data_IF_197867753177
#
_entry.id   IF_197867753177
#
_cell.length_a   1.000
_cell.length_b   1.000
_cell.length_c   1.000
_cell.angle_alpha   90.00
_cell.angle_beta   90.00
_cell.angle_gamma   90.00
#
_symmetry.space_group_name_H-M   'P 1'
#
loop_
_entity.id
_entity.type
_entity.pdbx_description
1 polymer ?
#
# COMPACT_ATOMS: atom_id res chain seq x y z
N UNK A 1 -10.55 -9.52 24.30
CA UNK A 1 -9.79 -9.80 23.45
C UNK A 1 -8.45 -9.44 23.58
N UNK A 2 -8.01 -11.42 23.57
CA UNK A 2 -5.99 -11.28 23.29
C UNK A 2 -5.65 -10.32 22.40
N UNK A 3 -4.87 -9.55 22.15
CA UNK A 3 -4.24 -8.90 21.15
C UNK A 3 -3.56 -9.73 20.43
N UNK A 4 -3.81 -10.15 18.73
CA UNK A 4 -3.27 -11.15 17.65
C UNK A 4 -1.42 -10.77 18.18
N UNK A 5 -1.25 -11.20 19.29
CA UNK A 5 0.44 -10.84 19.29
C UNK A 5 0.98 -11.89 19.12
N UNK A 6 0.88 -12.82 17.97
CA UNK A 6 1.22 -13.81 17.19
C UNK A 6 2.22 -12.89 16.31
N UNK A 7 2.13 -12.24 15.81
CA UNK A 7 2.93 -11.19 15.22
C UNK A 7 3.91 -10.27 15.65
N UNK A 8 3.93 -10.14 17.28
CA UNK A 8 4.52 -9.20 18.22
C UNK A 8 6.34 -9.85 18.53
N UNK A 9 6.67 -10.90 18.01
CA UNK A 9 8.06 -11.19 17.38
C UNK A 9 8.58 -11.15 16.50
N UNK A 10 8.17 -10.07 15.86
CA UNK A 10 8.40 -9.90 14.42
C UNK A 10 9.88 -8.64 14.79
N UNK A 11 11.09 -8.90 14.27
CA UNK A 11 12.31 -8.15 13.96
C UNK A 11 12.06 -7.08 13.59
N UNK A 12 12.64 -5.87 13.47
CA UNK A 12 13.07 -4.72 12.48
C UNK A 12 13.54 -4.88 11.72
N UNK A 13 14.81 -5.75 11.32
CA UNK A 13 14.79 -6.57 10.19
C UNK A 13 13.84 -7.38 9.28
N UNK A 14 13.02 -8.19 9.60
CA UNK A 14 12.07 -8.80 9.38
C UNK A 14 10.99 -7.87 8.66
N UNK A 15 10.63 -6.57 10.11
CA UNK A 15 9.85 -5.86 9.19
C UNK A 15 10.36 -4.91 8.13
N UNK A 16 11.49 -4.68 7.85
CA UNK A 16 12.14 -3.65 6.45
C UNK A 16 11.87 -4.44 5.47
N UNK A 17 12.55 -5.96 5.44
CA UNK A 17 12.32 -6.41 4.54
C UNK A 17 10.95 -7.17 3.69
N UNK A 18 9.93 -6.84 4.74
CA UNK A 18 8.51 -7.08 4.38
C UNK A 18 8.09 -5.45 3.39
N UNK A 19 8.37 -4.38 4.24
CA UNK A 19 8.17 -3.05 3.44
C UNK A 19 8.91 -2.58 2.17
N UNK A 20 10.45 -3.14 2.29
CA UNK A 20 10.82 -3.59 1.03
C UNK A 20 10.23 -4.42 -0.16
N UNK A 21 9.55 -5.11 -0.20
CA UNK A 21 9.55 -6.12 -0.48
C UNK A 21 7.87 -5.79 -1.23
N UNK A 22 7.46 -5.31 -0.39
CA UNK A 22 5.76 -4.04 -0.89
C UNK A 22 5.86 -2.99 -1.65
N UNK A 23 7.10 -2.40 -1.66
CA UNK A 23 7.91 -1.13 -2.84
C UNK A 23 8.42 -1.80 -4.12
N UNK A 24 8.77 -2.98 -3.73
CA UNK A 24 9.92 -3.78 -4.91
C UNK A 24 8.50 -4.52 -5.74
N UNK A 25 9.34 -5.84 -5.44
CA UNK A 25 8.13 -6.97 -6.17
C UNK A 25 6.81 -6.82 -6.42
N UNK A 26 6.30 -6.55 -5.08
CA UNK A 26 4.79 -6.81 -4.96
C UNK A 26 4.39 -4.80 -5.05
N UNK A 27 4.71 -4.19 -4.98
CA UNK A 27 4.31 -2.97 -5.82
C UNK A 27 3.07 -3.14 -6.39
N UNK A 28 3.11 -3.54 -7.88
CA UNK A 28 1.74 -3.36 -7.76
C UNK A 28 0.10 -3.57 -7.28
N UNK A 29 0.36 -4.96 -6.62
CA UNK A 29 -0.65 -5.42 -5.82
C UNK A 29 -0.73 -4.09 -4.40
N UNK A 30 0.28 -3.72 -3.89
CA UNK A 30 0.37 -1.95 -3.17
C UNK A 30 -0.53 -1.49 -3.55
N UNK A 31 0.00 -0.71 -4.76
CA UNK A 31 -1.02 0.16 -5.56
C UNK A 31 -2.81 -0.30 -5.87
N UNK A 32 -2.96 -1.61 -6.07
CA UNK A 32 -4.17 -2.11 -6.03
C UNK A 32 -4.81 -1.92 -4.36
N UNK A 33 -3.72 -2.48 -3.42
CA UNK A 33 -4.39 -2.22 -2.04
C UNK A 33 -4.79 -0.42 -1.69
N UNK A 34 -3.90 0.19 -2.46
CA UNK A 34 -4.38 1.65 -2.48
C UNK A 34 -5.95 2.09 -2.64
N UNK A 35 -6.19 1.52 -3.59
CA UNK A 35 -7.32 1.59 -4.52
C UNK A 35 -8.06 1.04 -3.62
N UNK A 36 -8.52 -0.28 -2.93
CA UNK A 36 -9.13 -0.73 -2.10
C UNK A 36 -9.47 0.24 -1.07
N UNK A 37 -8.39 0.21 -0.20
CA UNK A 37 -8.90 0.94 1.05
C UNK A 37 -9.36 2.71 0.63
N UNK A 38 -9.04 3.19 -0.22
CA UNK A 38 -10.07 4.59 -0.90
C UNK A 38 -10.68 4.23 -0.85
N UNK A 39 -11.40 3.04 -1.69
CA UNK A 39 -12.97 2.58 -1.75
C UNK A 39 -13.34 2.43 -0.43
N UNK A 40 -12.83 1.71 0.72
CA UNK A 40 -13.53 1.51 1.97
C UNK A 40 -13.50 3.37 3.02
N UNK A 41 -13.40 3.87 1.67
CA UNK A 41 -13.00 5.38 2.93
C UNK A 41 -11.78 5.53 3.81
N UNK A 42 -10.86 5.13 3.58
CA UNK A 42 -9.68 5.38 3.95
C UNK A 42 -9.40 6.71 3.32
N UNK A 43 -8.75 7.67 4.12
CA UNK A 43 -7.72 9.15 3.80
C UNK A 43 -6.27 8.84 2.93
N UNK A 44 -6.17 9.22 2.54
CA UNK A 44 -4.63 9.32 1.41
C UNK A 44 -3.57 9.19 2.37
N UNK A 45 -3.94 10.44 3.83
CA UNK A 45 -2.82 9.98 4.86
C UNK A 45 -2.49 8.77 5.60
N UNK A 46 -3.82 8.05 5.82
CA UNK A 46 -4.08 6.39 6.87
C UNK A 46 -3.85 5.57 6.06
N UNK A 47 -3.46 5.55 4.95
CA UNK A 47 -3.25 4.47 3.43
C UNK A 47 -1.86 4.53 3.27
N UNK A 48 -0.90 5.77 3.24
CA UNK A 48 0.29 6.05 3.46
C UNK A 48 0.65 5.72 4.61
N UNK A 49 0.34 6.14 5.98
CA UNK A 49 0.92 5.45 6.69
C UNK A 49 1.34 4.30 7.02
N UNK A 50 -0.11 3.53 6.77
CA UNK A 50 -0.02 2.02 6.72
C UNK A 50 0.81 1.68 6.00
N UNK A 51 0.64 1.72 4.30
CA UNK A 51 1.86 1.04 3.25
C UNK A 51 3.00 1.84 3.39
N UNK A 52 3.43 2.62 4.37
CA UNK A 52 4.72 3.34 4.18
C UNK A 52 5.22 4.22 2.84
N UNK A 53 4.23 5.01 2.13
CA UNK A 53 3.97 6.17 1.22
C UNK A 53 4.28 7.38 1.62
N UNK A 54 4.39 8.26 0.08
CA UNK A 54 3.73 9.92 0.81
C UNK A 54 1.88 10.25 0.07
N UNK A 55 1.56 10.41 1.06
CA UNK A 55 -0.11 10.45 0.70
C UNK A 55 -0.18 11.43 -0.84
N UNK A 56 0.58 11.96 -1.53
CA UNK A 56 0.54 12.18 -2.97
C UNK A 56 0.43 11.03 -4.23
N UNK A 57 1.77 10.55 -3.72
CA UNK A 57 1.58 9.32 -4.06
C UNK A 57 0.48 8.01 -4.14
N UNK A 58 0.02 8.17 -2.69
CA UNK A 58 -1.49 7.45 -2.92
C UNK A 58 -2.70 8.05 -3.84
N UNK A 59 -2.61 9.45 -3.67
CA UNK A 59 -3.24 10.10 -4.69
C UNK A 59 -3.10 9.82 -6.06
N UNK A 60 -2.03 10.12 -6.32
CA UNK A 60 -1.26 9.64 -8.08
C UNK A 60 -2.08 8.42 -8.12
N UNK A 61 -1.93 7.29 -7.43
CA UNK A 61 -2.29 5.97 -8.41
C UNK A 61 -3.91 5.84 -7.96
N UNK A 62 -4.77 6.14 -7.15
CA UNK A 62 -6.27 6.55 -6.70
C UNK A 62 -6.66 7.45 -8.32
N UNK A 63 -5.82 8.43 -8.58
CA UNK A 63 -6.34 9.23 -9.91
C UNK A 63 -6.03 8.61 -11.18
N UNK A 64 -4.77 7.74 -11.12
CA UNK A 64 -4.73 6.92 -12.90
C UNK A 64 -5.48 5.71 -12.61
N UNK A 65 -6.19 4.98 -11.61
CA UNK A 65 -6.79 4.07 -11.72
C UNK A 65 -8.39 4.70 -11.72
N UNK A 66 -9.02 5.89 -11.61
CA UNK A 66 -10.45 6.14 -11.80
C UNK A 66 -9.69 6.18 -13.46
N UNK A 67 -8.79 7.04 -13.86
CA UNK A 67 -8.54 7.06 -15.18
C UNK A 67 -8.86 5.93 -15.90
N UNK A 68 -8.06 5.20 -15.75
CA UNK A 68 -7.48 3.81 -16.65
C UNK A 68 -7.72 2.72 -16.02
N UNK A 69 -8.61 2.25 -15.29
CA UNK A 69 -8.78 0.95 -14.32
C UNK A 69 -7.67 0.72 -14.18
N UNK A 70 -7.53 -1.11 -13.88
CA UNK A 70 -6.63 -2.02 -13.39
C UNK A 70 -5.34 -1.16 -14.55
N UNK A 71 -5.57 -1.07 -15.87
CA UNK A 71 -3.93 -0.79 -16.67
C UNK A 71 -3.46 0.46 -16.34
N UNK A 72 -3.71 1.37 -15.60
CA UNK A 72 -3.08 2.63 -15.22
C UNK A 72 -2.54 2.23 -13.91
N UNK A 73 -2.64 1.04 -13.31
CA UNK A 73 -1.51 0.59 -12.15
C UNK A 73 0.16 0.20 -12.27
N UNK A 74 0.29 -0.50 -12.87
CA UNK A 74 1.37 -1.20 -13.49
C UNK A 74 2.39 0.38 -13.42
N UNK A 75 3.86 -0.39 -14.19
CA UNK A 75 4.48 0.04 -14.49
C UNK A 75 4.48 0.28 -15.70
N UNK A 76 4.68 1.76 -16.82
CA UNK A 76 4.87 2.07 -17.99
C UNK A 76 6.21 1.83 -18.49
N UNK A 77 6.45 1.14 -19.68
CA UNK A 77 8.31 1.21 -20.08
C UNK A 77 8.38 2.02 -20.39
#
# INVERSE_FOLDING_TARGET
>A
MRPAHVYASMSAQQHTELITALHGPWRNATRIMMVVLSAAGWSASEIADLLHYDPKTVRAWIARHHAEGLAGLPDRP
#
